data_IF_097411647227
#
_entry.id   IF_097411647227
#
_cell.length_a   1.000
_cell.length_b   1.000
_cell.length_c   1.000
_cell.angle_alpha   90.00
_cell.angle_beta   90.00
_cell.angle_gamma   90.00
#
_symmetry.space_group_name_H-M   'P 1'
#
loop_
_entity.id
_entity.type
_entity.pdbx_description
1 polymer ?
#
# COMPACT_ATOMS: atom_id res chain seq x y z
N UNK A 1 33.99 -21.94 48.01
CA UNK A 1 33.13 -22.13 46.65
C UNK A 1 32.35 -20.86 47.06
N UNK A 2 31.94 -20.03 46.48
CA UNK A 2 31.09 -18.47 46.94
C UNK A 2 29.97 -18.70 45.71
N UNK A 3 28.61 -19.58 46.34
CA UNK A 3 27.82 -19.89 45.42
C UNK A 3 26.77 -18.70 45.00
N UNK A 4 27.21 -18.47 43.89
CA UNK A 4 26.70 -16.80 42.67
C UNK A 4 24.89 -16.56 43.29
N UNK A 5 25.08 -15.40 44.02
CA UNK A 5 23.90 -15.30 45.04
C UNK A 5 23.34 -14.21 43.86
N UNK A 6 21.96 -14.57 43.40
CA UNK A 6 21.46 -13.54 42.48
C UNK A 6 20.66 -12.68 43.47
N UNK A 7 20.97 -11.61 43.28
CA UNK A 7 19.86 -10.11 43.71
C UNK A 7 18.79 -10.13 43.84
N UNK A 8 17.95 -10.01 45.14
CA UNK A 8 16.59 -10.19 45.02
C UNK A 8 15.82 -9.17 43.77
N UNK A 9 16.66 -8.10 43.28
CA UNK A 9 15.90 -7.40 42.33
C UNK A 9 16.03 -7.74 41.19
N UNK A 10 17.19 -8.40 41.03
CA UNK A 10 17.85 -9.31 39.65
C UNK A 10 16.69 -10.39 39.67
N UNK A 11 16.46 -11.02 40.02
CA UNK A 11 15.12 -11.87 40.43
C UNK A 11 13.83 -11.79 39.98
N UNK A 12 13.48 -10.51 40.57
CA UNK A 12 12.43 -10.07 40.42
C UNK A 12 12.18 -9.28 38.66
N UNK A 13 13.10 -8.48 38.43
CA UNK A 13 13.21 -8.02 36.69
C UNK A 13 13.68 -9.50 35.98
N UNK A 14 14.00 -10.55 36.12
CA UNK A 14 13.61 -11.69 35.23
C UNK A 14 12.76 -12.36 35.21
N UNK A 15 11.67 -12.67 36.53
CA UNK A 15 10.53 -12.65 36.36
C UNK A 15 9.58 -12.28 35.59
N UNK A 16 9.73 -10.30 36.09
CA UNK A 16 8.65 -9.89 35.38
C UNK A 16 8.90 -9.35 33.50
N UNK A 17 10.40 -9.49 33.49
CA UNK A 17 10.98 -9.87 31.81
C UNK A 17 10.31 -11.22 31.03
N UNK A 18 10.57 -12.17 31.69
CA UNK A 18 9.87 -13.16 31.66
C UNK A 18 8.22 -13.75 30.88
N UNK A 19 7.88 -13.02 32.27
CA UNK A 19 5.97 -12.82 32.13
C UNK A 19 5.72 -11.76 31.18
N UNK A 20 5.97 -10.65 30.98
CA UNK A 20 6.10 -9.78 29.64
C UNK A 20 6.51 -10.23 28.58
N UNK A 21 7.56 -11.35 28.15
CA UNK A 21 7.41 -12.20 26.83
C UNK A 21 6.76 -12.90 26.80
N UNK A 22 6.56 -13.61 27.92
CA UNK A 22 5.37 -14.55 27.93
C UNK A 22 3.95 -14.53 26.89
N UNK A 23 3.33 -13.40 28.04
CA UNK A 23 2.58 -12.73 27.14
C UNK A 23 2.48 -11.41 25.47
N UNK A 24 3.68 -11.32 25.09
CA UNK A 24 3.86 -10.50 24.21
C UNK A 24 3.79 -12.28 23.20
N UNK A 25 4.11 -13.23 22.98
CA UNK A 25 4.16 -14.25 22.46
C UNK A 25 2.95 -14.81 22.60
N UNK A 26 2.19 -14.77 23.29
CA UNK A 26 0.95 -15.59 23.47
C UNK A 26 -0.20 -14.62 22.56
N UNK A 27 -0.17 -12.72 23.11
CA UNK A 27 -0.65 -12.30 22.13
C UNK A 27 -0.35 -12.37 20.66
N UNK A 28 0.82 -12.43 20.12
CA UNK A 28 1.14 -12.71 18.85
C UNK A 28 0.54 -13.70 18.26
N UNK A 29 0.57 -15.21 19.04
CA UNK A 29 0.09 -16.43 18.75
C UNK A 29 -1.28 -16.34 18.72
N UNK A 30 -2.27 -15.57 19.61
CA UNK A 30 -3.50 -14.86 19.65
C UNK A 30 -4.12 -14.21 18.29
N UNK A 31 -2.80 -13.24 17.99
CA UNK A 31 -3.55 -12.86 16.20
C UNK A 31 -3.22 -13.35 15.01
N UNK A 32 -2.79 -14.01 15.49
CA UNK A 32 -2.02 -15.17 14.20
C UNK A 32 -3.59 -15.83 14.13
N UNK A 33 -3.71 -16.65 15.46
CA UNK A 33 -4.83 -17.70 14.79
C UNK A 33 -6.51 -16.55 14.53
N UNK A 34 -5.89 -15.56 15.09
CA UNK A 34 -7.88 -14.56 14.61
C UNK A 34 -7.34 -14.43 13.58
N UNK A 35 -7.34 -14.29 12.31
CA UNK A 35 -6.68 -14.32 11.50
C UNK A 35 -6.20 -12.40 11.03
N UNK A 36 -5.14 -11.62 11.97
CA UNK A 36 -4.77 -10.86 11.88
C UNK A 36 -4.38 -10.46 10.28
N UNK A 37 -5.49 -9.51 9.71
CA UNK A 37 -5.29 -8.94 8.18
C UNK A 37 -4.40 -7.49 8.61
N UNK A 38 -3.52 -7.74 8.10
CA UNK A 38 -2.82 -6.23 7.96
C UNK A 38 -3.46 -5.00 6.69
N UNK A 39 -3.62 -3.69 7.16
CA UNK A 39 -4.11 -2.80 6.12
C UNK A 39 -3.28 -3.49 4.86
N UNK A 40 -4.40 -4.00 3.77
CA UNK A 40 -3.92 -3.90 2.52
C UNK A 40 -4.01 -5.32 2.22
N UNK A 41 -4.62 -6.38 3.31
CA UNK A 41 -4.49 -7.89 3.06
C UNK A 41 -6.10 -8.04 2.77
N UNK A 42 -6.63 -7.01 1.93
CA UNK A 42 -7.80 -7.40 1.97
C UNK A 42 -8.00 -8.71 0.43
N UNK A 43 -8.57 -9.60 0.53
CA UNK A 43 -8.96 -10.79 -0.45
C UNK A 43 -8.73 -9.39 -1.73
N UNK A 44 -7.90 -10.42 -3.12
CA UNK A 44 -8.11 -9.41 -4.45
C UNK A 44 -9.17 -10.34 -5.10
N UNK A 45 -9.99 -9.12 -5.32
CA UNK A 45 -10.97 -10.13 -6.38
C UNK A 45 -9.99 -11.21 -7.44
N UNK A 46 -10.81 -12.44 -7.96
CA UNK A 46 -9.99 -13.30 -8.22
C UNK A 46 -10.07 -12.87 -9.89
N UNK A 47 -8.89 -13.21 -10.11
CA UNK A 47 -8.40 -12.17 -11.63
C UNK A 47 -8.13 -11.28 -11.36
N UNK A 48 -7.75 -9.99 -10.92
CA UNK A 48 -7.24 -8.75 -10.71
C UNK A 48 -6.09 -8.08 -10.80
N UNK A 49 -5.01 -9.69 -10.48
CA UNK A 49 -3.66 -9.40 -10.88
C UNK A 49 -3.82 -9.39 -12.14
N UNK A 50 -4.25 -10.32 -13.66
CA UNK A 50 -4.31 -10.34 -14.61
C UNK A 50 -4.94 -9.36 -15.05
N UNK A 51 -6.33 -8.57 -14.53
CA UNK A 51 -6.73 -7.21 -15.13
C UNK A 51 -5.82 -6.22 -16.09
N UNK A 52 -6.61 -6.10 -17.44
CA UNK A 52 -6.19 -5.47 -18.47
C UNK A 52 -6.05 -3.88 -17.38
N UNK A 53 -4.91 -2.77 -17.52
CA UNK A 53 -5.08 -1.59 -17.10
C UNK A 53 -6.49 -0.73 -18.14
N UNK A 54 -7.06 -0.15 -17.12
CA UNK A 54 -8.39 0.17 -17.38
C UNK A 54 -9.06 1.31 -16.25
N UNK A 55 -10.03 2.25 -16.75
CA UNK A 55 -10.13 3.14 -16.02
C UNK A 55 -11.99 2.94 -15.89
N UNK A 56 -12.46 2.53 -14.87
CA UNK A 56 -13.73 1.81 -14.84
C UNK A 56 -14.47 3.02 -14.00
N UNK A 57 -15.88 3.66 -14.69
CA UNK A 57 -16.46 4.04 -13.82
C UNK A 57 -17.45 3.41 -13.09
N UNK A 58 -17.31 3.70 -11.52
CA UNK A 58 -18.38 2.61 -10.91
C UNK A 58 -20.04 3.28 -10.28
N UNK A 59 -19.94 4.51 -10.42
CA UNK A 59 -21.22 5.50 -10.27
C UNK A 59 -20.40 6.77 -9.98
N UNK A 60 -21.95 7.56 -10.17
CA UNK A 60 -21.20 9.05 -10.00
C UNK A 60 -20.20 9.56 -9.15
N UNK A 61 -19.38 10.46 -9.88
CA UNK A 61 -18.35 11.15 -9.17
C UNK A 61 -17.15 9.82 -8.63
N UNK A 62 -17.14 8.38 -8.77
CA UNK A 62 -16.71 7.09 -8.34
C UNK A 62 -16.13 6.50 -8.97
N UNK A 63 -14.70 5.96 -9.26
CA UNK A 63 -13.70 5.49 -10.15
C UNK A 63 -13.09 4.16 -10.16
N UNK A 64 -12.65 3.48 -10.79
CA UNK A 64 -11.87 2.12 -10.05
C UNK A 64 -10.63 2.41 -11.12
N UNK A 65 -9.54 2.46 -10.92
CA UNK A 65 -8.60 2.66 -11.65
C UNK A 65 -7.51 0.96 -11.48
N UNK A 66 -7.79 0.08 -12.48
CA UNK A 66 -6.62 -1.01 -12.63
C UNK A 66 -5.24 -0.71 -13.17
N UNK A 67 -3.95 -0.41 -12.28
CA UNK A 67 -2.93 0.25 -12.88
C UNK A 67 -1.72 -0.94 -12.65
N UNK A 68 -1.30 -1.09 -14.20
CA UNK A 68 -0.18 -1.72 -13.93
C UNK A 68 1.26 -1.13 -13.91
N UNK A 69 1.90 -1.70 -12.93
CA UNK A 69 3.53 -1.22 -12.92
C UNK A 69 4.43 -1.76 -13.78
N UNK A 70 6.02 -1.45 -14.54
CA UNK A 70 6.34 -2.26 -15.03
C UNK A 70 7.84 -1.65 -15.11
N UNK A 71 9.18 -1.80 -15.63
CA UNK A 71 9.63 -1.37 -15.86
C UNK A 71 9.87 -0.33 -17.23
N UNK A 72 9.77 1.00 -17.41
CA UNK A 72 9.54 1.97 -16.60
C UNK A 72 8.88 2.74 -16.60
N UNK A 73 7.20 2.08 -16.85
CA UNK A 73 6.15 2.71 -16.82
C UNK A 73 4.81 2.45 -16.19
N UNK A 74 4.24 3.45 -15.66
CA UNK A 74 2.61 2.94 -15.19
C UNK A 74 1.40 2.96 -16.59
N UNK A 75 0.63 1.87 -16.86
CA UNK A 75 -0.20 1.68 -17.59
C UNK A 75 -1.87 1.68 -16.62
N UNK A 76 -2.89 2.41 -16.88
CA UNK A 76 -2.53 3.81 -17.66
C UNK A 76 -1.34 4.89 -16.96
N UNK A 77 -0.72 5.91 -18.06
CA UNK A 77 -0.05 6.49 -17.67
C UNK A 77 -0.53 8.32 -17.66
N UNK A 78 -1.63 7.86 -17.87
CA UNK A 78 -2.49 9.08 -18.27
C UNK A 78 -4.00 8.71 -17.44
N UNK A 79 -5.43 9.74 -16.44
CA UNK A 79 -6.24 9.22 -16.00
C UNK A 79 -7.64 10.50 -16.16
N UNK A 80 -8.35 10.14 -16.80
CA UNK A 80 -9.26 11.56 -16.73
C UNK A 80 -10.26 11.25 -16.27
N UNK A 81 -10.39 11.81 -15.18
CA UNK A 81 -11.99 12.46 -14.29
C UNK A 81 -12.65 13.22 -13.95
N UNK A 82 -13.54 13.93 -13.84
CA UNK A 82 -14.46 15.22 -13.05
C UNK A 82 -13.91 15.79 -11.82
N UNK A 83 -13.69 16.71 -11.24
CA UNK A 83 -13.68 16.90 -10.07
C UNK A 83 -14.48 16.62 -8.88
N UNK A 84 -14.39 16.58 -7.73
CA UNK A 84 -15.31 16.00 -6.86
C UNK A 84 -14.99 14.21 -7.02
N UNK A 85 -14.27 13.85 -7.61
CA UNK A 85 -14.44 12.25 -7.99
C UNK A 85 -13.53 11.48 -7.05
N UNK A 86 -13.85 10.67 -6.43
CA UNK A 86 -13.62 9.73 -5.82
C UNK A 86 -12.70 8.30 -5.99
N UNK A 87 -11.19 7.79 -6.29
CA UNK A 87 -10.68 6.79 -7.41
C UNK A 87 -10.56 6.03 -6.32
N UNK A 88 -10.64 4.48 -6.82
CA UNK A 88 -9.65 3.91 -6.10
C UNK A 88 -9.03 3.44 -6.99
N UNK A 89 -7.73 3.06 -6.44
CA UNK A 89 -6.64 2.30 -7.64
C UNK A 89 -6.23 0.89 -7.05
N UNK A 90 -6.42 -0.15 -8.29
CA UNK A 90 -6.17 -1.04 -7.97
C UNK A 90 -4.54 -1.62 -8.66
N UNK A 91 -3.18 -1.48 -7.96
CA UNK A 91 -1.98 -1.55 -8.86
C UNK A 91 -1.35 -2.60 -8.01
N UNK A 92 -0.62 -2.98 -9.40
CA UNK A 92 -0.07 -4.39 -9.59
C UNK A 92 1.51 -4.13 -10.06
N UNK A 93 2.35 -5.09 -9.78
CA UNK A 93 3.29 -4.85 -10.45
C UNK A 93 3.36 -6.29 -11.30
N UNK A 94 4.09 -6.14 -12.76
CA UNK A 94 4.20 -7.20 -14.26
C UNK A 94 5.66 -7.66 -13.58
N UNK A 95 6.49 -6.83 -12.77
CA UNK A 95 7.83 -7.64 -12.42
C UNK A 95 8.44 -7.55 -11.51
N UNK A 96 8.96 -6.31 -10.76
CA UNK A 96 9.80 -6.14 -9.70
C UNK A 96 8.83 -4.92 -8.73
N UNK A 97 9.79 -4.58 -7.78
CA UNK A 97 9.06 -4.05 -6.45
C UNK A 97 8.95 -2.28 -7.39
N UNK A 98 8.25 -1.79 -7.02
CA UNK A 98 8.05 -0.59 -7.20
C UNK A 98 7.27 0.39 -6.62
N UNK A 99 6.72 1.61 -6.46
CA UNK A 99 6.35 3.04 -5.44
C UNK A 99 5.24 3.39 -6.67
N UNK A 100 3.86 3.95 -6.10
CA UNK A 100 3.10 4.60 -6.86
C UNK A 100 3.01 6.23 -5.11
N UNK A 101 3.55 7.42 -5.91
CA UNK A 101 3.11 8.46 -4.85
C UNK A 101 2.49 9.28 -5.64
N UNK A 102 1.29 9.70 -5.35
CA UNK A 102 0.25 10.60 -6.25
C UNK A 102 0.58 12.29 -5.78
N UNK A 103 0.88 13.54 -6.10
CA UNK A 103 0.88 14.35 -5.52
C UNK A 103 -0.39 15.18 -5.25
N UNK A 104 -0.31 15.52 -4.09
CA UNK A 104 -1.68 16.29 -3.24
C UNK A 104 -2.74 15.54 -3.35
N UNK A 105 -2.27 14.07 -3.01
CA UNK A 105 -3.40 13.05 -2.21
C UNK A 105 -2.80 12.44 -0.77
N UNK A 106 -3.22 11.45 -0.35
CA UNK A 106 -2.71 10.53 0.43
C UNK A 106 -2.12 9.25 -0.16
N UNK A 107 -2.15 9.18 -1.53
CA UNK A 107 -1.89 7.88 -1.95
C UNK A 107 -0.22 8.25 -2.26
N UNK A 108 0.70 7.26 -1.32
CA UNK A 108 1.92 6.99 -1.06
C UNK A 108 1.96 5.58 -0.59
N UNK A 109 1.77 4.51 -1.60
CA UNK A 109 2.11 3.16 -1.71
C UNK A 109 3.31 2.44 -2.55
N UNK A 110 3.78 1.25 -1.76
CA UNK A 110 4.42 0.30 -2.62
C UNK A 110 3.49 -0.60 -3.07
N UNK A 111 3.89 -1.12 -4.28
CA UNK A 111 3.61 -2.17 -5.10
C UNK A 111 4.86 -3.04 -5.35
N UNK A 112 4.33 -4.35 -4.67
CA UNK A 112 4.92 -5.29 -4.70
C UNK A 112 4.02 -6.85 -5.79
N UNK A 113 5.40 -7.31 -6.64
CA UNK A 113 4.94 -8.55 -7.17
C UNK A 113 4.17 -9.11 -6.98
N UNK A 114 2.81 -9.78 -7.57
CA UNK A 114 2.43 -10.82 -7.13
C UNK A 114 1.09 -10.80 -6.12
N UNK A 115 0.95 -9.51 -5.96
CA UNK A 115 0.44 -8.69 -4.91
C UNK A 115 -0.69 -7.53 -5.49
N UNK A 116 -1.94 -7.13 -5.19
CA UNK A 116 -2.80 -6.15 -5.78
C UNK A 116 -2.42 -5.20 -4.56
N UNK A 117 -2.10 -4.09 -4.85
CA UNK A 117 -1.87 -2.74 -3.73
C UNK A 117 -3.11 -2.56 -3.94
N UNK A 118 -4.12 -1.79 -3.24
CA UNK A 118 -5.53 -0.89 -2.78
C UNK A 118 -4.93 0.51 -2.12
N UNK A 119 -5.50 1.28 -3.16
CA UNK A 119 -5.38 2.58 -2.74
C UNK A 119 -6.36 3.27 -2.80
N UNK A 120 -7.16 4.74 -2.16
CA UNK A 120 -7.77 5.64 -2.46
C UNK A 120 -7.91 7.37 -2.41
N UNK A 121 -8.24 8.05 -3.42
CA UNK A 121 -8.28 9.30 -3.20
C UNK A 121 -8.90 9.76 -3.20
N UNK A 122 -9.24 10.96 -3.23
CA UNK A 122 -10.10 11.72 -3.98
C UNK A 122 -9.71 13.32 -4.15
N UNK A 123 -10.24 13.75 -5.11
CA UNK A 123 -9.99 15.02 -6.14
C UNK A 123 -10.73 15.82 -6.22
N UNK A 124 -10.83 16.76 -5.12
CA UNK A 124 -11.74 18.12 -5.40
C UNK A 124 -11.35 18.79 -6.64
N UNK A 125 -10.18 18.91 -6.77
CA UNK A 125 -9.65 20.58 -7.74
C UNK A 125 -9.30 20.13 -8.70
N UNK A 126 -10.28 21.10 -9.94
CA UNK A 126 -9.61 20.28 -11.42
C UNK A 126 -7.98 21.05 -10.87
N UNK A 127 -7.18 20.39 -11.97
CA UNK A 127 -5.93 20.09 -12.60
C UNK A 127 -5.40 19.10 -12.71
N UNK A 128 -3.68 19.28 -12.82
CA UNK A 128 -3.36 17.88 -13.47
C UNK A 128 -1.94 17.40 -11.52
N UNK A 129 -2.34 16.28 -11.54
CA UNK A 129 -2.07 15.45 -10.22
C UNK A 129 -0.50 14.72 -11.09
N UNK A 130 0.17 14.80 -10.45
CA UNK A 130 1.40 13.81 -11.33
C UNK A 130 1.70 12.47 -10.60
N UNK A 131 2.53 11.81 -10.79
CA UNK A 131 2.58 10.37 -10.21
C UNK A 131 3.69 9.74 -10.64
N UNK A 132 4.74 9.34 -9.61
CA UNK A 132 5.49 8.61 -9.95
C UNK A 132 6.28 7.70 -9.13
N UNK A 133 6.96 6.55 -9.68
CA UNK A 133 7.42 5.75 -8.70
C UNK A 133 8.93 6.19 -7.98
N UNK A 134 8.59 5.93 -6.43
CA UNK A 134 9.27 6.13 -5.31
C UNK A 134 10.13 5.32 -5.01
N UNK A 135 10.25 4.20 -5.23
CA UNK A 135 11.01 3.21 -4.56
C UNK A 135 11.85 2.88 -5.72
N UNK A 136 13.00 2.80 -6.08
CA UNK A 136 14.36 2.38 -7.00
C UNK A 136 13.80 1.14 -7.45
N UNK A 137 13.92 1.66 -9.13
CA UNK A 137 13.34 0.24 -9.67
C UNK A 137 13.88 -0.19 -10.72
N UNK A 138 15.46 0.63 -10.88
CA UNK A 138 16.45 0.32 -11.96
C UNK A 138 16.76 1.75 -12.69
N UNK A 139 17.78 1.50 -13.83
CA UNK A 139 18.54 2.66 -14.41
C UNK A 139 17.77 3.68 -15.32
N UNK A 140 16.28 3.96 -15.60
CA UNK A 140 15.31 4.49 -15.99
C UNK A 140 14.16 5.08 -15.02
N UNK A 141 14.36 4.81 -13.17
CA UNK A 141 13.44 4.81 -12.16
C UNK A 141 12.70 6.45 -12.72
N UNK A 142 13.78 7.45 -12.76
CA UNK A 142 13.57 8.25 -12.80
C UNK A 142 12.55 9.01 -13.89
N UNK A 143 12.77 8.54 -14.89
CA UNK A 143 11.71 8.84 -16.09
C UNK A 143 9.73 7.82 -15.80
N UNK A 144 9.71 7.20 -14.95
CA UNK A 144 8.74 6.48 -14.56
C UNK A 144 7.49 7.42 -13.57
N UNK A 145 7.17 7.93 -14.90
CA UNK A 145 6.22 9.20 -14.14
C UNK A 145 4.51 8.95 -15.06
N UNK A 146 3.37 9.26 -14.68
CA UNK A 146 1.98 9.86 -15.39
C UNK A 146 1.42 10.74 -14.50
N UNK A 147 0.14 11.47 -14.91
CA UNK A 147 -0.83 12.20 -14.23
C UNK A 147 -2.49 11.65 -14.31
N UNK A 148 -2.87 12.30 -13.29
CA UNK A 148 -4.08 12.29 -13.43
C UNK A 148 -4.68 13.87 -13.82
N UNK A 149 -5.90 14.13 -14.89
CA UNK A 149 -6.20 14.95 -15.04
C UNK A 149 -7.53 15.41 -14.54
N UNK A 150 -7.56 16.12 -13.74
CA UNK A 150 -9.09 16.02 -12.93
C UNK A 150 -9.25 17.51 -14.03
N UNK A 151 -10.40 17.53 -14.78
CA UNK A 151 -11.64 18.33 -15.60
C UNK A 151 -12.23 18.94 -14.10
N UNK A 152 -13.26 20.20 -14.87
CA UNK A 152 -13.93 20.54 -14.17
C UNK A 152 -15.31 20.08 -14.43
N UNK A 153 -16.10 19.79 -13.48
CA UNK A 153 -17.47 19.36 -13.77
C UNK A 153 -18.14 20.27 -14.53
N UNK A 154 -18.81 19.84 -15.58
CA UNK A 154 -19.77 20.96 -16.55
C UNK A 154 -21.06 20.88 -15.42
#
# INVERSE_FOLDING_TARGET
>A
MNGFRVDPYEKWWMVASGVILILFLLAVAASAFRGFSLPGDEPTPPGMDRAAPAVLQRGPGRYDVYMRAQIWSFAPNEIKIPAGSTVTFFVTSADLLHGLLIERTNVNVTILPGQVTKTTARFDEPGEYRFWCHEYCGLAHHTMVGKVIVERRS
#
